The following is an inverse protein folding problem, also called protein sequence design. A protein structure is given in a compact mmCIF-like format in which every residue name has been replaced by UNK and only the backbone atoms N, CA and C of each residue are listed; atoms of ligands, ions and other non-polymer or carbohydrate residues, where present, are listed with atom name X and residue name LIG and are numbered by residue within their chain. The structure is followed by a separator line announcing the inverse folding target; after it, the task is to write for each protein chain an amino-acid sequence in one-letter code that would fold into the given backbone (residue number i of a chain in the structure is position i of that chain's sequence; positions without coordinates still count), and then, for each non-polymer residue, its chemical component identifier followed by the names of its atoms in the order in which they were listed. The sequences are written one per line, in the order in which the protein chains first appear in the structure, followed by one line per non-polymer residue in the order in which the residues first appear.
data_IF_824376453653
#
_entry.id   IF_824376453653
#
_cell.length_a   1.000
_cell.length_b   1.000
_cell.length_c   1.000
_cell.angle_alpha   90.00
_cell.angle_beta   90.00
_cell.angle_gamma   90.00
#
_symmetry.space_group_name_H-M   'P 1'
#
loop_
_entity.id
_entity.type
_entity.pdbx_description
1 polymer ?
#
# COMPACT_ATOMS: atom_id res chain seq x y z
N UNK A 1 -20.41 -8.76 -1.97
CA UNK A 1 -19.29 -7.77 -2.73
C UNK A 1 -19.55 -6.24 -3.10
N UNK A 2 -20.31 -6.14 -4.23
CA UNK A 2 -20.46 -4.68 -4.66
C UNK A 2 -21.04 -3.75 -3.93
N UNK A 3 -21.60 -4.39 -3.00
CA UNK A 3 -22.23 -3.02 -1.73
C UNK A 3 -20.95 -2.55 -0.63
N UNK A 4 -20.11 -3.58 -0.45
CA UNK A 4 -19.23 -3.18 -0.01
C UNK A 4 -18.25 -2.29 -0.39
N UNK A 5 -17.84 -2.78 -1.43
CA UNK A 5 -16.93 -2.09 -2.16
C UNK A 5 -17.37 -0.20 -2.54
N UNK A 6 -18.49 0.10 -2.42
CA UNK A 6 -19.05 0.96 -2.61
C UNK A 6 -19.22 1.75 -1.10
N UNK A 7 -18.49 1.14 -0.14
CA UNK A 7 -18.41 2.29 1.32
C UNK A 7 -16.47 2.27 1.17
N UNK A 8 -16.25 1.72 0.20
CA UNK A 8 -14.44 1.80 0.53
C UNK A 8 -14.41 3.48 0.26
N UNK A 9 -13.91 4.21 0.92
CA UNK A 9 -13.54 5.99 0.75
C UNK A 9 -12.89 6.13 0.07
N UNK A 10 -12.92 6.92 -0.84
CA UNK A 10 -11.67 7.34 -1.84
C UNK A 10 -10.23 8.45 -1.23
N UNK A 11 -9.85 7.87 -1.11
CA UNK A 11 -8.08 8.33 -1.22
C UNK A 11 -7.93 10.06 -1.12
N UNK A 12 -8.91 10.19 -2.39
CA UNK A 12 -8.50 11.63 -2.62
C UNK A 12 -9.51 12.55 -1.45
N UNK A 13 -10.64 12.04 -0.93
CA UNK A 13 -11.02 12.50 0.46
C UNK A 13 -10.45 12.34 1.77
N UNK A 14 -9.27 11.85 1.78
CA UNK A 14 -8.20 12.03 2.84
C UNK A 14 -7.33 13.49 2.93
N UNK A 15 -7.21 13.66 4.36
CA UNK A 15 -6.33 14.85 5.02
C UNK A 15 -5.20 14.40 5.63
N UNK A 16 -4.35 14.48 5.24
CA UNK A 16 -3.03 13.65 6.21
C UNK A 16 -2.80 14.95 7.31
N UNK A 17 -3.30 16.00 7.30
CA UNK A 17 -3.42 16.86 8.81
C UNK A 17 -4.14 16.75 9.42
N UNK A 18 -5.16 15.66 9.80
CA UNK A 18 -6.11 15.73 10.46
C UNK A 18 -5.43 14.39 11.56
N UNK A 19 -4.82 13.46 10.87
CA UNK A 19 -4.40 12.63 11.93
C UNK A 19 -2.65 12.29 12.03
N UNK A 20 -2.46 12.81 13.48
CA UNK A 20 -1.25 13.01 13.80
C UNK A 20 -0.48 11.62 14.53
N UNK A 21 -1.37 10.88 14.63
CA UNK A 21 -1.41 9.31 15.61
C UNK A 21 -1.69 7.64 14.85
N UNK A 22 -1.20 6.91 14.97
CA UNK A 22 -1.35 6.08 14.03
C UNK A 22 -2.84 5.19 14.57
N UNK A 23 -3.06 4.71 13.56
CA UNK A 23 -4.83 4.40 13.62
C UNK A 23 -5.51 3.14 13.98
N UNK A 24 -5.48 3.06 15.20
CA UNK A 24 -6.05 1.27 15.64
C UNK A 24 -7.49 1.28 16.17
N UNK A 25 -7.93 0.30 15.68
CA UNK A 25 -9.61 0.39 15.44
C UNK A 25 -9.77 -1.64 15.90
N UNK A 26 -10.26 -1.91 16.59
CA UNK A 26 -10.74 -3.05 17.13
C UNK A 26 -12.64 -2.96 16.57
N UNK A 27 -12.70 -4.25 15.89
CA UNK A 27 -13.97 -4.46 15.69
C UNK A 27 -14.36 -6.10 16.15
N UNK A 28 -15.62 -5.84 16.49
CA UNK A 28 -15.93 -7.29 16.98
C UNK A 28 -17.50 -8.04 15.49
N UNK A 29 -17.25 -9.12 15.44
CA UNK A 29 -18.44 -9.24 14.59
C UNK A 29 -19.17 -10.11 15.07
N UNK A 30 -20.67 -10.01 15.11
CA UNK A 30 -21.84 -11.17 15.55
C UNK A 30 -21.30 -12.70 15.78
N UNK A 31 -20.64 -13.09 15.20
CA UNK A 31 -19.66 -14.31 15.64
C UNK A 31 -19.03 -14.26 16.50
N UNK A 32 -18.46 -13.31 16.93
CA UNK A 32 -17.30 -13.51 18.35
C UNK A 32 -16.04 -13.31 17.61
N UNK A 33 -16.03 -13.42 16.26
CA UNK A 33 -14.37 -12.86 15.71
C UNK A 33 -14.18 -11.29 15.95
N UNK A 34 -13.06 -11.23 16.07
CA UNK A 34 -12.16 -9.71 16.39
C UNK A 34 -11.45 -9.54 15.54
N UNK A 35 -11.03 -8.49 15.13
CA UNK A 35 -10.29 -7.72 14.04
C UNK A 35 -9.36 -6.23 14.51
N UNK A 36 -8.34 -6.43 14.53
CA UNK A 36 -7.58 -5.18 14.89
C UNK A 36 -7.08 -4.78 13.42
N UNK A 37 -7.28 -3.34 13.14
CA UNK A 37 -7.32 -2.50 12.07
C UNK A 37 -6.15 -2.12 12.79
N UNK A 38 -4.75 -1.78 12.07
CA UNK A 38 -3.84 -1.01 12.20
C UNK A 38 -3.81 -0.26 11.45
N UNK A 39 -3.56 1.32 11.31
CA UNK A 39 -3.34 1.45 10.09
C UNK A 39 -1.99 2.81 10.81
N UNK A 40 -0.60 2.31 9.93
CA UNK A 40 0.74 2.79 10.32
C UNK A 40 1.01 3.86 9.08
N UNK A 41 1.41 5.05 9.82
CA UNK A 41 2.36 5.88 9.20
C UNK A 41 3.84 5.25 8.34
N UNK A 42 4.00 5.19 7.33
CA UNK A 42 5.42 4.78 6.44
C UNK A 42 6.22 5.60 6.92
N UNK A 43 7.13 5.54 8.51
CA UNK A 43 8.04 6.78 8.53
C UNK A 43 9.37 5.95 8.01
N UNK A 44 10.84 6.50 7.66
CA UNK A 44 12.27 6.12 7.60
C UNK A 44 12.48 5.89 9.23
N UNK A 45 11.61 6.32 10.25
CA UNK A 45 12.64 6.56 11.53
C UNK A 45 12.16 5.27 12.40
N UNK A 46 11.45 4.33 12.08
CA UNK A 46 10.22 3.45 12.76
C UNK A 46 10.44 3.33 14.18
N UNK A 47 12.16 2.88 14.09
CA UNK A 47 12.51 2.68 15.56
C UNK A 47 12.15 3.07 17.03
N UNK A 48 11.46 4.03 17.06
CA UNK A 48 11.81 4.98 17.99
C UNK A 48 10.19 5.87 18.47
N UNK A 49 9.17 5.19 17.21
CA UNK A 49 7.97 5.62 17.15
C UNK A 49 7.22 5.37 18.02
N UNK A 50 5.97 5.79 18.78
CA UNK A 50 5.15 5.26 19.76
C UNK A 50 3.67 4.40 18.37
N UNK A 51 3.73 4.51 17.51
CA UNK A 51 3.75 3.56 16.54
C UNK A 51 4.19 1.74 17.01
N UNK A 52 4.97 1.57 17.39
CA UNK A 52 6.06 0.37 17.34
C UNK A 52 5.48 -0.15 18.39
N UNK A 53 5.67 0.57 19.83
CA UNK A 53 4.71 0.13 21.12
C UNK A 53 3.06 0.29 20.80
N UNK A 54 2.56 0.80 19.92
CA UNK A 54 1.31 0.35 20.01
C UNK A 54 1.11 -0.52 19.51
N UNK A 55 1.96 -1.17 18.01
CA UNK A 55 2.49 -2.35 17.27
C UNK A 55 2.31 -3.62 18.24
N UNK A 56 3.11 -3.87 18.89
CA UNK A 56 3.62 -4.79 19.92
C UNK A 56 2.68 -4.60 21.51
N UNK A 57 2.19 -3.58 21.51
CA UNK A 57 0.80 -3.56 22.88
C UNK A 57 -0.28 -4.49 22.20
N UNK A 58 -0.85 -4.13 21.11
CA UNK A 58 -1.59 -4.54 19.95
C UNK A 58 -1.72 -6.28 19.91
N UNK A 59 -0.80 -6.38 19.18
CA UNK A 59 0.16 -7.69 19.02
C UNK A 59 -0.37 -8.90 20.57
N UNK A 60 0.44 -8.06 21.52
CA UNK A 60 0.60 -9.01 22.67
C UNK A 60 -0.73 -9.23 23.41
N UNK A 61 -1.90 -8.57 22.96
CA UNK A 61 -3.48 -8.46 23.52
C UNK A 61 -4.17 -9.29 22.15
N UNK A 62 -3.56 -9.36 21.48
CA UNK A 62 -4.31 -10.04 19.94
C UNK A 62 -4.02 -12.14 20.29
N UNK A 63 -2.41 -11.98 20.82
CA UNK A 63 -1.64 -13.22 21.15
C UNK A 63 -2.86 -14.09 22.54
N UNK A 64 -2.67 -13.34 23.15
CA UNK A 64 -2.95 -13.71 24.95
C UNK A 64 -4.71 -14.03 24.82
N UNK A 65 -5.51 -12.61 24.03
CA UNK A 65 -7.02 -13.08 23.81
C UNK A 65 -7.71 -13.95 22.95
N UNK A 66 -7.13 -14.05 21.84
CA UNK A 66 -7.74 -14.81 20.80
C UNK A 66 -7.73 -16.10 20.34
N UNK A 67 -8.34 -17.21 19.62
CA UNK A 67 -8.15 -18.50 19.67
C UNK A 67 -7.85 -18.10 17.78
N UNK A 68 -8.47 -19.12 16.73
CA UNK A 68 -8.13 -18.68 15.47
C UNK A 68 -7.29 -17.70 14.89
N UNK A 69 -5.67 -17.66 14.69
CA UNK A 69 -5.09 -16.34 14.42
C UNK A 69 -4.94 -16.26 12.67
N UNK A 70 -5.32 -15.13 12.45
CA UNK A 70 -4.22 -15.02 10.58
C UNK A 70 -3.85 -13.52 10.98
N UNK A 71 -2.59 -12.77 10.37
CA UNK A 71 -2.24 -11.88 9.98
C UNK A 71 -1.92 -11.22 8.68
N UNK A 72 -2.45 -10.55 8.56
CA UNK A 72 -2.46 -9.58 7.28
C UNK A 72 -1.39 -8.43 7.38
N UNK A 73 -0.68 -8.47 6.31
CA UNK A 73 0.30 -7.22 5.91
C UNK A 73 0.26 -6.87 4.48
N UNK A 74 1.01 -5.63 4.58
CA UNK A 74 1.30 -4.96 3.50
C UNK A 74 2.33 -5.34 2.58
N UNK A 75 3.05 -5.54 2.98
CA UNK A 75 4.25 -6.13 1.83
C UNK A 75 4.01 -7.64 2.07
N UNK A 76 4.96 -8.30 1.36
CA UNK A 76 4.79 -9.69 1.40
C UNK A 76 5.72 -9.88 2.28
N UNK A 77 5.73 -11.17 2.80
CA UNK A 77 6.75 -11.34 4.26
C UNK A 77 8.43 -11.81 3.58
N UNK A 78 9.36 -11.01 4.40
CA UNK A 78 10.47 -11.09 3.86
C UNK A 78 11.30 -12.42 3.37
N UNK A 79 11.62 -12.48 2.11
CA UNK A 79 12.69 -14.01 1.94
C UNK A 79 13.40 -14.59 2.98
N UNK A 80 14.15 -12.94 3.48
CA UNK A 80 15.60 -13.88 4.87
C UNK A 80 14.51 -13.34 5.81
N UNK A 81 14.70 -14.02 7.02
CA UNK A 81 14.79 -14.38 8.42
C UNK A 81 15.59 -12.92 9.17
N UNK A 82 15.28 -12.11 9.27
CA UNK A 82 16.43 -11.75 10.49
C UNK A 82 16.32 -12.15 12.15
N UNK A 83 16.81 -12.26 12.59
CA UNK A 83 17.39 -12.94 13.58
C UNK A 83 16.29 -12.16 14.81
N UNK A 84 16.40 -10.76 14.95
CA UNK A 84 16.01 -9.70 15.95
C UNK A 84 14.73 -9.06 15.22
N UNK A 85 14.01 -8.58 16.06
CA UNK A 85 12.75 -7.73 16.19
C UNK A 85 13.24 -6.32 15.50
N UNK A 86 14.23 -5.40 16.00
CA UNK A 86 15.33 -4.13 15.91
C UNK A 86 15.32 -4.28 14.34
N UNK A 87 16.26 -4.82 14.08
CA UNK A 87 16.82 -5.27 12.47
C UNK A 87 15.67 -5.91 11.68
N UNK A 88 14.82 -6.33 11.70
CA UNK A 88 13.65 -6.72 11.22
C UNK A 88 12.66 -4.67 10.80
N UNK A 89 12.53 -4.26 11.58
CA UNK A 89 11.97 -3.12 11.48
C UNK A 89 12.70 -2.31 11.20
N UNK A 90 14.39 -2.08 11.21
CA UNK A 90 14.87 -1.20 10.06
C UNK A 90 15.30 -1.33 9.14
N UNK A 91 15.19 -2.77 8.33
CA UNK A 91 15.05 -2.97 7.35
C UNK A 91 13.99 -3.13 6.23
N UNK A 92 12.61 -3.70 7.21
CA UNK A 92 11.49 -3.73 6.20
C UNK A 92 10.49 -2.94 6.88
N UNK A 93 10.41 -1.78 7.67
CA UNK A 93 9.77 -1.24 8.40
C UNK A 93 8.33 -2.18 9.24
N UNK A 94 7.45 -1.97 9.21
CA UNK A 94 5.85 -2.44 9.97
C UNK A 94 5.76 -3.16 9.31
N UNK A 95 5.60 -3.96 8.36
CA UNK A 95 4.98 -4.76 7.81
C UNK A 95 5.80 -6.09 7.68
N UNK A 96 7.54 -5.99 7.77
CA UNK A 96 8.30 -6.88 8.07
C UNK A 96 8.37 -7.39 9.90
N UNK A 97 8.21 -6.41 10.96
CA UNK A 97 8.19 -6.56 12.44
C UNK A 97 6.66 -7.27 12.24
N UNK A 98 5.63 -6.86 11.68
CA UNK A 98 4.37 -8.04 12.22
C UNK A 98 4.60 -9.53 11.50
N UNK A 99 5.37 -9.47 10.41
CA UNK A 99 5.65 -10.87 10.14
C UNK A 99 6.46 -11.51 10.93
N UNK A 100 7.74 -10.93 11.66
CA UNK A 100 8.46 -11.57 12.50
C UNK A 100 7.83 -11.67 13.86
N UNK A 101 6.92 -11.07 13.93
CA UNK A 101 6.08 -11.45 15.20
C UNK A 101 4.94 -12.32 14.96
N UNK A 102 4.77 -12.64 13.78
CA UNK A 102 3.92 -13.90 13.75
C UNK A 102 4.17 -15.39 13.59
N UNK A 103 5.73 -15.07 12.47
CA UNK A 103 6.19 -16.38 13.05
C UNK A 103 6.83 -16.80 14.55
N UNK A 104 7.16 -15.62 14.97
CA UNK A 104 7.43 -15.77 16.63
C UNK A 104 6.38 -16.73 17.06
N UNK A 105 5.66 -16.00 17.11
CA UNK A 105 4.25 -16.69 17.96
C UNK A 105 3.28 -17.86 16.56
N UNK A 106 3.85 -18.47 16.09
CA UNK A 106 3.64 -19.40 15.04
C UNK A 106 2.37 -19.23 14.32
N UNK A 107 1.84 -17.81 14.17
CA UNK A 107 0.58 -17.28 13.18
C UNK A 107 0.63 -17.46 11.73
N UNK A 108 -0.06 -17.68 11.00
CA UNK A 108 -0.08 -17.50 9.49
C UNK A 108 -0.18 -16.07 9.53
N UNK A 109 0.37 -15.62 8.61
CA UNK A 109 0.95 -14.12 7.85
C UNK A 109 0.99 -14.26 6.34
N UNK A 110 -0.09 -13.37 5.89
CA UNK A 110 0.45 -13.12 4.35
C UNK A 110 0.03 -11.75 3.58
N UNK A 111 -0.05 -11.45 2.46
CA UNK A 111 -0.28 -10.49 2.25
C UNK A 111 -0.98 -10.38 1.19
N UNK A 112 -2.89 -9.76 0.92
CA UNK A 112 -3.47 -10.14 0.47
C UNK A 112 -3.51 -9.20 -0.80
N UNK A 113 -2.38 -8.48 -1.18
CA UNK A 113 -2.22 -7.59 -1.84
C UNK A 113 -1.95 -8.48 -3.54
N UNK A 114 -2.41 -7.73 -4.54
CA UNK A 114 -2.26 -8.18 -6.12
C UNK A 114 -1.15 -8.32 -6.61
N UNK A 115 -0.48 -8.89 -7.35
CA UNK A 115 0.51 -9.05 -7.92
C UNK A 115 0.69 -7.90 -8.87
N UNK A 116 2.02 -7.69 -9.39
CA UNK A 116 2.05 -6.27 -10.27
C UNK A 116 0.87 -6.76 -11.86
N UNK A 117 1.40 -7.70 -11.88
CA UNK A 117 0.69 -8.28 -13.25
C UNK A 117 -0.67 -8.12 -13.13
N UNK A 118 -2.09 -8.38 -11.95
CA UNK A 118 -2.55 -8.24 -11.32
C UNK A 118 -3.02 -6.56 -11.46
N UNK A 119 -2.50 -5.90 -11.24
CA UNK A 119 -2.84 -4.33 -10.62
C UNK A 119 -2.81 -4.01 -12.59
N UNK A 120 -1.48 -4.35 -13.45
CA UNK A 120 -1.63 -3.77 -14.31
C UNK A 120 -2.71 -4.26 -15.31
N UNK A 121 -3.21 -5.29 -15.18
CA UNK A 121 -4.35 -6.07 -15.98
C UNK A 121 -5.58 -5.62 -15.48
N UNK A 122 -5.21 -5.10 -14.29
CA UNK A 122 -6.97 -3.82 -13.50
C UNK A 122 -6.83 -2.96 -14.22
N UNK A 123 -5.57 -2.17 -14.46
CA UNK A 123 -5.45 -0.83 -14.55
C UNK A 123 -5.98 -0.62 -15.84
N UNK A 124 -5.24 -1.46 -17.08
CA UNK A 124 -5.26 -1.59 -18.40
C UNK A 124 -7.22 -2.00 -18.95
N UNK A 125 -7.81 -2.36 -17.85
CA UNK A 125 -9.23 -2.63 -18.37
C UNK A 125 -10.10 -0.81 -18.33
N UNK A 126 -9.46 0.62 -17.68
CA UNK A 126 -9.74 1.24 -17.82
C UNK A 126 -9.00 2.09 -17.95
N UNK A 127 -7.76 2.25 -18.53
CA UNK A 127 -6.65 2.99 -19.12
C UNK A 127 -5.57 2.67 -20.53
N UNK A 128 -5.26 3.30 -20.86
CA UNK A 128 -4.39 3.11 -22.25
C UNK A 128 -2.56 2.59 -21.40
N UNK A 129 -2.34 1.24 -22.31
CA UNK A 129 -1.47 0.72 -21.12
C UNK A 129 -0.02 2.00 -21.44
N UNK A 130 0.15 2.29 -22.20
CA UNK A 130 1.21 3.69 -21.95
C UNK A 130 1.05 4.82 -20.81
N UNK A 131 0.32 5.08 -20.44
CA UNK A 131 -0.70 6.07 -19.44
C UNK A 131 -0.28 5.07 -18.20
N UNK A 132 -0.52 3.89 -17.95
CA UNK A 132 -0.18 3.31 -16.79
C UNK A 132 0.57 3.13 -16.08
N UNK A 133 2.04 2.49 -17.62
CA UNK A 133 3.28 2.55 -16.97
C UNK A 133 4.21 4.34 -16.98
N UNK A 134 3.38 5.01 -17.71
CA UNK A 134 4.10 6.51 -17.37
C UNK A 134 3.84 6.93 -16.12
N UNK A 135 2.68 6.70 -15.84
CA UNK A 135 2.55 6.94 -13.97
C UNK A 135 3.20 6.27 -13.24
N UNK A 136 3.17 4.96 -13.35
CA UNK A 136 4.33 4.35 -12.77
C UNK A 136 5.86 4.51 -12.28
N UNK A 137 6.15 4.94 -13.66
CA UNK A 137 7.36 5.59 -14.13
C UNK A 137 7.79 6.94 -12.56
N UNK A 138 6.81 7.88 -13.31
CA UNK A 138 6.49 9.04 -12.84
C UNK A 138 6.66 8.80 -11.16
N UNK A 139 5.55 8.21 -10.55
CA UNK A 139 5.90 7.88 -9.48
C UNK A 139 7.16 7.46 -8.70
N UNK A 140 7.85 6.70 -9.53
CA UNK A 140 9.28 6.12 -8.75
C UNK A 140 9.90 7.33 -8.51
N UNK A 141 10.22 8.51 -9.46
CA UNK A 141 11.00 9.67 -9.72
C UNK A 141 10.15 10.43 -8.03
N UNK A 142 9.58 10.71 -7.98
CA UNK A 142 8.82 10.75 -6.69
C UNK A 142 9.32 10.37 -5.90
N UNK A 143 9.53 9.29 -5.03
CA UNK A 143 10.38 8.64 -4.38
C UNK A 143 11.88 9.08 -4.48
N UNK A 144 12.66 9.28 -5.58
CA UNK A 144 14.17 9.84 -5.63
C UNK A 144 14.82 10.12 -4.28
N UNK A 145 13.88 11.14 -3.65
CA UNK A 145 14.90 11.77 -2.10
C UNK A 145 15.02 10.65 -1.18
N UNK A 146 13.53 9.82 -1.10
CA UNK A 146 13.65 8.72 0.27
C UNK A 146 14.66 7.95 0.19
N UNK A 147 15.16 7.66 -0.97
CA UNK A 147 16.02 6.51 -0.97
C UNK A 147 17.48 7.05 0.00
N UNK A 148 18.26 5.86 0.54
CA UNK A 148 19.17 6.58 0.70
C UNK A 148 20.40 5.20 0.23
N UNK A 149 21.75 6.01 -0.39
CA UNK A 149 21.54 7.03 -0.74
C UNK A 149 19.93 7.48 -1.86
N UNK A 150 19.98 8.77 -2.04
CA UNK A 150 19.18 9.10 -2.32
C UNK A 150 19.70 9.60 -3.91
N UNK A 151 18.65 9.04 -5.10
CA UNK A 151 19.13 8.83 -6.39
C UNK A 151 18.26 9.99 -7.75
N UNK A 152 19.40 10.07 -8.61
CA UNK A 152 18.79 11.35 -9.35
C UNK A 152 17.45 10.95 -10.17
N UNK A 153 16.61 11.89 -11.30
CA UNK A 153 15.41 11.18 -11.47
C UNK A 153 15.71 10.83 -12.96
N UNK A 154 16.87 10.47 -13.59
CA UNK A 154 17.18 9.82 -15.15
C UNK A 154 17.55 8.21 -13.72
N UNK A 155 18.24 8.12 -12.68
CA UNK A 155 18.51 7.04 -12.86
C UNK A 155 17.15 6.00 -12.27
N UNK A 156 16.06 7.01 -11.89
CA UNK A 156 14.77 6.42 -11.65
C UNK A 156 14.44 6.12 -12.68
N UNK A 157 14.68 7.16 -13.58
CA UNK A 157 13.92 6.62 -15.17
C UNK A 157 14.28 5.36 -15.65
N UNK A 158 15.72 4.92 -16.09
CA UNK A 158 16.26 4.49 -16.53
C UNK A 158 15.73 2.71 -15.52
N UNK A 159 15.86 2.84 -14.19
CA UNK A 159 15.66 1.84 -13.47
C UNK A 159 14.15 1.41 -13.75
N UNK A 160 12.85 2.45 -13.93
CA UNK A 160 11.66 2.20 -13.85
C UNK A 160 11.22 1.46 -15.56
N UNK A 161 12.31 2.08 -16.60
CA UNK A 161 12.08 1.19 -17.94
C UNK A 161 12.21 -0.26 -17.60
N UNK A 162 13.35 -0.52 -16.99
CA UNK A 162 14.02 -1.93 -17.06
C UNK A 162 13.41 -2.63 -16.35
N UNK A 163 12.60 -2.40 -15.13
CA UNK A 163 11.98 -2.20 -14.35
C UNK A 163 10.39 -3.19 -15.27
N UNK A 164 9.81 -2.60 -15.80
CA UNK A 164 8.47 -1.93 -16.74
C UNK A 164 8.11 -3.16 -18.16
N UNK A 165 9.99 -2.93 -18.47
CA UNK A 165 10.22 -4.08 -19.87
C UNK A 165 9.99 -5.26 -19.62
N UNK A 166 9.67 -5.49 -18.25
CA UNK A 166 9.65 -7.23 -18.05
C UNK A 166 8.07 -8.00 -18.19
N UNK A 167 7.45 -6.68 -18.72
CA UNK A 167 5.82 -6.80 -18.65
C UNK A 167 5.34 -6.61 -20.24
N UNK A 168 6.52 -5.94 -21.08
CA UNK A 168 6.24 -5.68 -22.45
C UNK A 168 5.09 -6.51 -23.28
N UNK A 169 5.07 -7.77 -23.21
CA UNK A 169 4.41 -9.31 -23.56
C UNK A 169 2.36 -8.76 -23.05
N UNK A 170 2.73 -7.97 -21.93
CA UNK A 170 1.19 -7.58 -21.64
C UNK A 170 0.92 -5.85 -22.04
N UNK A 171 1.89 -5.34 -22.18
CA UNK A 171 1.84 -4.28 -22.12
C UNK A 171 1.35 -3.94 -23.73
N UNK A 172 2.09 -4.67 -24.57
CA UNK A 172 2.10 -4.80 -26.03
C UNK A 172 3.10 -3.69 -26.87
N UNK A 173 3.79 -2.64 -25.91
CA UNK A 173 5.15 -1.89 -26.56
C UNK A 173 6.26 -2.27 -25.59
N UNK A 174 7.34 -1.87 -25.72
CA UNK A 174 8.71 -1.57 -25.46
C UNK A 174 8.59 -0.26 -24.90
N UNK A 175 9.44 -0.15 -23.54
CA UNK A 175 9.47 1.26 -23.60
C UNK A 175 10.94 1.46 -23.68
N UNK A 176 11.33 3.34 -23.58
CA UNK A 176 12.67 3.50 -24.17
C UNK A 176 12.67 4.73 -23.14
N UNK A 177 14.02 5.12 -22.33
CA UNK A 177 14.07 7.18 -22.25
C UNK A 177 13.71 7.56 -23.14
N UNK A 178 13.72 7.88 -24.23
CA UNK A 178 13.14 8.43 -25.11
C UNK A 178 11.80 8.81 -25.13
N UNK A 179 11.14 8.07 -25.40
CA UNK A 179 9.90 7.74 -25.45
C UNK A 179 9.68 8.48 -23.92
N UNK A 180 10.13 8.05 -23.12
CA UNK A 180 9.56 8.65 -21.65
C UNK A 180 9.85 10.26 -21.77
N UNK A 181 11.02 10.44 -22.05
CA UNK A 181 11.24 12.17 -22.33
C UNK A 181 10.37 12.80 -23.01
N UNK A 182 10.22 12.02 -24.65
CA UNK A 182 9.77 13.02 -25.18
C UNK A 182 8.16 13.25 -24.62
N UNK A 183 7.39 12.33 -23.66
CA UNK A 183 5.95 11.94 -23.66
C UNK A 183 5.72 13.03 -21.68
N UNK A 184 7.04 13.22 -21.31
CA UNK A 184 7.14 13.92 -19.92
C UNK A 184 7.76 15.30 -20.71
N UNK A 185 8.22 16.27 -21.44
CA UNK A 185 8.74 17.62 -22.10
C UNK A 185 6.68 18.15 -22.48
N UNK A 186 6.16 16.78 -23.22
CA UNK A 186 5.23 16.87 -24.10
C UNK A 186 3.49 17.11 -22.61
N UNK A 187 3.79 16.88 -21.86
CA UNK A 187 2.86 16.65 -20.51
C UNK A 187 2.97 17.80 -19.69
N UNK A 188 4.46 18.29 -19.51
CA UNK A 188 4.98 18.70 -18.09
C UNK A 188 6.43 20.06 -19.16
N UNK A 189 5.80 20.52 -19.96
CA UNK A 189 6.85 21.77 -20.92
C UNK A 189 7.91 22.60 -20.32
N UNK A 190 7.39 22.66 -18.72
CA UNK A 190 7.97 24.05 -17.81
C UNK A 190 8.34 23.29 -16.64
N UNK A 191 8.37 21.75 -16.84
CA UNK A 191 9.11 20.83 -15.27
C UNK A 191 10.52 20.40 -15.52
N UNK A 192 11.08 20.75 -14.55
CA UNK A 192 12.07 20.34 -14.75
C UNK A 192 12.28 18.91 -13.64
N UNK A 193 12.42 17.23 -14.47
CA UNK A 193 12.85 16.43 -13.49
C UNK A 193 13.45 16.49 -11.99
N UNK A 194 14.49 17.18 -12.16
CA UNK A 194 15.57 17.53 -11.06
C UNK A 194 14.69 18.41 -9.61
N UNK A 195 14.24 19.58 -10.06
CA UNK A 195 13.61 20.37 -9.38
C UNK A 195 11.92 19.41 -8.56
N UNK A 196 12.42 19.20 -7.31
CA UNK A 196 11.93 18.73 -6.52
C UNK A 196 10.43 19.05 -6.28
N UNK A 197 10.24 20.42 -5.96
CA UNK A 197 8.92 21.83 -5.68
C UNK A 197 8.33 21.71 -7.01
N UNK A 198 8.85 22.29 -8.08
CA UNK A 198 8.48 21.84 -9.64
C UNK A 198 7.46 20.64 -9.99
N UNK A 199 8.52 19.70 -9.87
CA UNK A 199 8.24 18.35 -10.54
C UNK A 199 6.73 17.92 -9.57
N UNK A 200 6.76 17.82 -7.91
CA UNK A 200 5.70 17.64 -7.20
C UNK A 200 4.41 18.75 -7.48
N UNK A 201 4.52 19.47 -7.74
CA UNK A 201 3.60 20.92 -7.78
C UNK A 201 3.03 19.99 -9.34
N UNK A 202 3.87 19.75 -10.31
CA UNK A 202 3.17 19.22 -11.40
C UNK A 202 2.48 17.74 -11.58
N UNK A 203 2.58 17.16 -10.81
CA UNK A 203 2.53 15.86 -10.76
C UNK A 203 1.14 15.73 -9.53
N UNK A 204 1.70 16.56 -8.34
CA UNK A 204 0.58 16.74 -6.99
C UNK A 204 -0.26 17.48 -7.74
N UNK A 205 -1.87 16.63 -8.14
CA UNK A 205 -2.80 17.63 -7.86
C UNK A 205 -3.65 16.25 -7.25
N UNK A 206 -3.79 16.18 -5.67
CA UNK A 206 -4.68 15.67 -4.97
C UNK A 206 -5.88 16.19 -5.72
N UNK A 207 -6.29 16.88 -6.44
CA UNK A 207 -7.57 17.19 -6.98
C UNK A 207 -8.34 16.61 -8.19
N UNK A 208 -7.41 15.46 -8.59
CA UNK A 208 -8.05 14.05 -9.00
C UNK A 208 -8.15 14.43 -10.62
N UNK A 209 -7.51 15.39 -11.14
CA UNK A 209 -7.91 16.04 -12.47
C UNK A 209 -7.17 15.38 -13.39
N UNK A 210 -5.71 14.63 -13.31
CA UNK A 210 -4.35 14.68 -14.19
C UNK A 210 -4.74 12.55 -14.22
N UNK A 211 -4.62 12.43 -15.69
CA UNK A 211 -4.50 11.10 -16.35
C UNK A 211 -3.48 9.99 -14.79
N UNK A 212 -2.90 10.77 -14.45
CA UNK A 212 -1.64 10.12 -13.17
C UNK A 212 -2.41 9.81 -11.86
N UNK A 213 -3.27 11.22 -11.34
CA UNK A 213 -3.77 10.94 -10.45
C UNK A 213 -5.03 9.52 -10.55
N UNK A 214 -5.87 9.89 -11.48
CA UNK A 214 -6.88 8.52 -11.97
C UNK A 214 -6.10 7.48 -11.52
N UNK A 215 -5.33 7.22 -12.57
CA UNK A 215 -4.59 5.52 -11.86
C UNK A 215 -3.70 5.29 -10.58
N UNK A 216 -3.12 6.55 -10.30
CA UNK A 216 -3.05 6.27 -8.81
C UNK A 216 -3.79 5.70 -7.56
N UNK A 217 -4.94 6.60 -7.49
CA UNK A 217 -6.14 6.27 -7.16
C UNK A 217 -6.56 5.32 -7.52
N UNK A 218 -6.82 4.62 -8.38
CA UNK A 218 -7.63 3.48 -9.18
C UNK A 218 -6.52 2.13 -8.62
N UNK A 219 -5.42 2.29 -8.79
CA UNK A 219 -4.37 1.57 -8.14
C UNK A 219 -4.46 1.12 -6.26
N UNK A 220 -4.94 1.84 -5.63
CA UNK A 220 -5.11 2.45 -4.50
C UNK A 220 -6.57 1.71 -3.84
N UNK A 221 -6.91 1.96 -5.09
CA UNK A 221 -8.42 1.44 -4.82
C UNK A 221 -8.90 -0.02 -4.90
N UNK A 222 -7.76 -0.88 -6.00
CA UNK A 222 -7.80 -2.12 -6.22
C UNK A 222 -6.56 -2.96 -4.82
N UNK A 223 -6.10 -2.20 -4.48
CA UNK A 223 -5.57 -2.60 -3.30
C UNK A 223 -6.44 -2.45 -2.06
N UNK A 224 -7.64 -2.01 -1.84
CA UNK A 224 -8.06 -1.92 -0.47
C UNK A 224 -9.21 -2.99 -1.05
N UNK A 225 -10.32 -2.95 -2.30
CA UNK A 225 -10.60 -4.38 -2.45
C UNK A 225 -10.18 -5.46 -2.49
N UNK A 226 -8.92 -6.11 -2.84
CA UNK A 226 -8.51 -6.85 -2.00
C UNK A 226 -7.95 -7.00 -0.70
N UNK A 227 -8.04 -6.11 0.12
CA UNK A 227 -7.38 -6.34 1.57
C UNK A 227 -8.88 -6.70 1.95
N UNK A 228 -10.22 -5.62 1.32
CA UNK A 228 -11.33 -5.88 2.50
C UNK A 228 -11.69 -7.64 1.91
N UNK A 229 -11.67 -8.23 0.40
CA UNK A 229 -11.97 -9.69 0.11
C UNK A 229 -11.07 -10.30 1.09
N UNK A 230 -9.89 -10.47 1.93
CA UNK A 230 -9.38 -10.92 2.46
C UNK A 230 -9.81 -10.84 3.75
N UNK A 231 -10.09 -9.51 4.57
CA UNK A 231 -10.96 -9.60 5.96
C UNK A 231 -11.71 -10.66 5.88
N UNK A 232 -12.83 -10.24 4.95
CA UNK A 232 -14.42 -10.95 4.78
C UNK A 232 -13.97 -12.27 4.55
N UNK A 233 -13.22 -12.83 3.66
CA UNK A 233 -13.21 -14.18 3.51
C UNK A 233 -12.41 -15.11 5.09
N UNK A 234 -11.87 -14.64 5.59
CA UNK A 234 -10.99 -14.95 6.58
C UNK A 234 -12.12 -14.83 7.81
N UNK A 235 -12.50 -14.07 8.15
CA UNK A 235 -13.87 -13.80 8.89
C UNK A 235 -14.91 -14.98 8.77
N UNK A 236 -15.07 -15.02 7.51
CA UNK A 236 -16.21 -16.25 7.22
C UNK A 236 -15.82 -17.26 7.35
N UNK A 237 -13.84 -17.37 7.60
CA UNK A 237 -14.03 -18.74 7.88
C UNK A 237 -13.43 -18.95 9.33
N UNK A 238 -14.06 -17.90 9.94
CA UNK A 238 -14.19 -17.96 12.33
C UNK A 238 -12.81 -17.47 12.43
N UNK A 239 -11.86 -16.53 11.55
CA UNK A 239 -10.74 -16.53 12.06
C UNK A 239 -10.64 -15.10 12.72
N UNK A 240 -9.88 -14.93 13.91
CA UNK A 240 -9.29 -13.66 14.51
C UNK A 240 -8.52 -12.99 13.69
N UNK A 241 -8.43 -11.80 13.34
CA UNK A 241 -7.56 -10.74 12.27
C UNK A 241 -6.66 -9.89 13.00
N UNK A 242 -5.30 -9.72 12.73
CA UNK A 242 -4.29 -8.43 12.84
C UNK A 242 -4.04 -7.98 11.77
N UNK A 243 -4.59 -6.93 11.63
CA UNK A 243 -4.36 -6.52 10.16
C UNK A 243 -3.19 -5.31 10.52
N UNK A 244 -2.16 -5.02 9.63
CA UNK A 244 -1.47 -3.77 9.69
C UNK A 244 -0.52 -3.68 8.56
N UNK A 245 -2.08 -2.62 7.66
CA UNK A 245 -1.55 -1.64 6.39
C UNK A 245 -1.14 -0.06 6.97
N UNK A 246 -0.54 0.91 5.49
CA UNK A 246 -0.37 1.83 5.37
C UNK A 246 -2.04 2.83 6.13
N UNK A 247 -2.24 3.78 6.92
CA UNK A 247 -2.83 4.46 7.62
C UNK A 247 -4.19 4.58 6.44
N UNK A 248 -3.98 5.20 5.35
CA UNK A 248 -4.73 5.81 4.28
C UNK A 248 -5.60 4.27 3.75
N UNK A 249 -4.87 3.28 3.95
CA UNK A 249 -5.52 2.31 3.47
C UNK A 249 -6.63 1.44 4.31
N UNK A 250 -6.50 1.59 5.83
CA UNK A 250 -7.09 1.19 6.79
C UNK A 250 -8.44 2.37 7.01
N UNK A 251 -8.02 3.76 6.46
CA UNK A 251 -9.21 4.65 6.74
C UNK A 251 -9.94 4.22 5.63
N UNK A 252 -9.24 3.98 4.38
CA UNK A 252 -10.20 3.83 3.38
C UNK A 252 -11.53 2.79 3.33
N UNK A 253 -11.17 1.86 4.01
CA UNK A 253 -12.13 0.25 3.74
C UNK A 253 -12.89 0.14 5.89
N UNK A 254 -12.11 1.20 6.35
CA UNK A 254 -12.65 1.01 7.30
C UNK A 254 -15.00 0.57 7.67
N UNK A 255 -15.17 1.37 7.30
CA UNK A 255 -16.33 1.46 6.71
C UNK A 255 -17.03 0.49 6.59
N UNK A 256 -16.44 -0.13 5.28
CA UNK A 256 -16.60 -1.48 4.54
C UNK A 256 -16.68 -2.90 5.44
N UNK A 257 -15.36 -2.15 6.63
CA UNK A 257 -15.15 -3.35 7.15
C UNK A 257 -16.44 -3.91 8.27
N UNK A 258 -16.50 -2.63 8.58
CA UNK A 258 -17.40 -2.50 9.87
C UNK A 258 -18.81 -2.84 9.20
N UNK A 259 -19.56 -3.00 8.43
CA UNK A 259 -20.62 -3.49 7.73
C UNK A 259 -20.25 -4.98 6.93
N UNK A 260 -19.28 -5.26 6.41
CA UNK A 260 -18.77 -6.38 6.60
C UNK A 260 -18.82 -7.63 7.39
N UNK A 261 -19.15 -7.44 8.69
CA UNK A 261 -18.53 -8.42 9.92
C UNK A 261 -20.27 -7.82 10.77
N UNK A 262 -20.92 -6.98 10.54
CA UNK A 262 -21.80 -6.48 11.62
C UNK A 262 -23.60 -7.12 10.53
N UNK A 263 -23.54 -7.52 9.60
CA UNK A 263 -24.40 -8.40 8.68
C UNK A 263 -24.63 -9.65 8.69
N UNK A 264 -23.54 -10.37 9.73
CA UNK A 264 -23.42 -11.59 9.86
C UNK A 264 -23.82 -12.33 11.33
#
# INVERSE_FOLDING_TARGET
MENLINLIRSRAAYRPSIFKEPLCITLHSAKGTTIILLGVFHSSFVAESSQVDLLQTQWNIFIKLYGNKIVLAEKPKPKAQLENFAETLKRFGESGAVHWLAQRDNIQSYCPEPDHSGVLKYLMKQFQAEDVVFAYILSTVEWRQKLSPPQTAQQMISSGITYWNRYTKLLKFTLTEEWFMNRFDREFPNTELEDDNAYRAAISSLSGKTIFNKIMTEKGRYRDIALLQAIKNDVDAGCHLFVVYGHTHIWAIESAVQVAIQNK
#
